data_IF_271520406230
#
_entry.id   IF_271520406230
#
_cell.length_a   1.000
_cell.length_b   1.000
_cell.length_c   1.000
_cell.angle_alpha   90.00
_cell.angle_beta   90.00
_cell.angle_gamma   90.00
#
_symmetry.space_group_name_H-M   'P 1'
#
loop_
_entity.id
_entity.type
_entity.pdbx_description
1 polymer ?
#
# COMPACT_ATOMS: atom_id res chain seq x y z
N UNK A 1 -53.69 -13.31 22.42
CA UNK A 1 -53.83 -12.78 21.89
C UNK A 1 -53.33 -12.43 20.29
N UNK A 2 -53.64 -12.79 19.41
CA UNK A 2 -52.88 -12.74 17.94
C UNK A 2 -53.31 -11.19 17.60
N UNK A 3 -52.08 -10.76 17.34
CA UNK A 3 -52.40 -9.69 16.55
C UNK A 3 -51.21 -9.22 15.80
N UNK A 4 -51.56 -8.66 14.54
CA UNK A 4 -51.49 -9.46 13.28
C UNK A 4 -50.16 -7.91 12.51
N UNK A 5 -49.36 -7.82 12.27
CA UNK A 5 -48.52 -7.17 11.00
C UNK A 5 -49.31 -6.14 10.04
N UNK A 6 -48.97 -4.67 9.69
CA UNK A 6 -49.64 -4.54 8.43
C UNK A 6 -47.95 -4.51 7.81
N UNK A 7 -48.78 -4.56 6.71
CA UNK A 7 -47.32 -4.66 5.52
C UNK A 7 -46.69 -3.19 4.89
N UNK A 8 -45.61 -2.86 4.17
CA UNK A 8 -44.82 -1.92 3.88
C UNK A 8 -45.26 -1.95 2.35
N UNK A 9 -46.04 -0.20 2.21
CA UNK A 9 -46.27 0.07 0.83
C UNK A 9 -45.43 0.98 0.67
N UNK A 10 -44.75 0.85 -1.10
CA UNK A 10 -43.94 1.64 -1.66
C UNK A 10 -44.68 3.28 -1.95
N UNK A 11 -43.84 4.19 -1.27
CA UNK A 11 -44.56 5.20 -1.64
C UNK A 11 -43.63 6.90 -1.12
N UNK A 12 -42.77 7.33 -2.35
CA UNK A 12 -41.81 8.35 -2.56
C UNK A 12 -42.90 9.45 -1.74
N UNK A 13 -42.89 10.62 -0.89
CA UNK A 13 -43.40 11.74 -0.38
C UNK A 13 -42.51 12.21 0.86
N UNK A 14 -41.40 12.32 1.29
CA UNK A 14 -40.65 12.87 2.78
C UNK A 14 -41.51 14.57 2.85
N UNK A 15 -42.20 14.45 3.54
CA UNK A 15 -42.62 15.59 4.07
C UNK A 15 -41.93 16.26 5.15
N UNK A 16 -41.29 17.02 5.28
CA UNK A 16 -40.18 17.49 6.16
C UNK A 16 -41.07 18.43 6.78
N UNK A 17 -41.31 18.13 8.38
CA UNK A 17 -42.10 19.00 9.37
C UNK A 17 -40.52 19.48 10.54
N UNK A 18 -40.76 20.76 10.15
CA UNK A 18 -39.54 21.12 11.09
C UNK A 18 -40.00 21.68 12.36
N UNK A 19 -39.68 20.39 13.25
CA UNK A 19 -39.59 20.98 14.62
C UNK A 19 -38.27 21.93 15.17
N UNK A 20 -38.85 23.28 15.97
CA UNK A 20 -37.69 24.06 16.35
C UNK A 20 -37.10 23.49 17.86
N UNK A 21 -36.01 22.77 17.46
CA UNK A 21 -35.07 22.41 18.51
C UNK A 21 -33.83 22.21 18.33
N UNK A 22 -33.31 23.12 17.99
CA UNK A 22 -31.75 22.75 16.97
C UNK A 22 -30.77 23.98 16.78
N UNK A 23 -30.62 24.48 17.64
CA UNK A 23 -29.33 26.06 17.76
C UNK A 23 -28.48 25.33 17.40
N UNK A 24 -27.50 24.18 17.57
CA UNK A 24 -26.39 24.02 18.06
C UNK A 24 -25.90 22.86 16.86
N UNK A 25 -26.48 22.04 16.22
CA UNK A 25 -26.13 20.89 15.39
C UNK A 25 -26.30 21.95 14.01
N UNK A 26 -26.71 23.09 14.01
CA UNK A 26 -26.72 23.19 12.71
C UNK A 26 -25.27 23.75 11.48
N UNK A 27 -24.32 23.66 12.66
CA UNK A 27 -23.37 23.90 12.03
C UNK A 27 -22.59 22.93 11.35
N UNK A 28 -21.93 22.07 12.44
CA UNK A 28 -21.45 21.09 12.40
C UNK A 28 -22.07 20.28 10.82
N UNK A 29 -22.82 20.04 10.43
CA UNK A 29 -23.76 19.50 9.47
C UNK A 29 -23.84 20.31 7.99
N UNK A 30 -23.38 21.58 7.89
CA UNK A 30 -23.16 21.88 6.81
C UNK A 30 -22.23 22.43 6.64
N UNK A 31 -20.60 22.27 7.45
CA UNK A 31 -19.47 22.38 6.70
C UNK A 31 -19.22 20.85 6.52
N UNK A 32 -19.70 19.96 7.10
CA UNK A 32 -19.57 18.35 6.58
C UNK A 32 -20.04 18.16 5.55
N UNK A 33 -21.51 18.41 5.14
CA UNK A 33 -21.61 18.44 3.70
C UNK A 33 -21.20 19.07 2.57
N UNK A 34 -20.35 19.98 3.02
CA UNK A 34 -20.11 21.12 1.77
C UNK A 34 -18.65 20.50 1.23
N UNK A 35 -18.12 19.60 2.38
CA UNK A 35 -16.56 19.08 1.97
C UNK A 35 -17.08 17.97 1.59
N UNK A 36 -18.37 17.31 1.52
CA UNK A 36 -18.43 16.14 1.11
C UNK A 36 -19.23 16.05 -0.65
N UNK A 37 -19.89 17.39 -0.77
CA UNK A 37 -20.25 17.85 -2.12
C UNK A 37 -19.40 18.01 -3.07
N UNK A 38 -17.97 18.97 -2.23
CA UNK A 38 -16.77 19.47 -3.01
C UNK A 38 -16.08 18.30 -3.41
N UNK A 39 -15.82 17.41 -2.68
CA UNK A 39 -15.36 15.80 -3.16
C UNK A 39 -15.82 15.37 -3.96
N UNK A 40 -16.95 15.12 -3.85
CA UNK A 40 -17.93 14.23 -5.28
C UNK A 40 -17.94 15.25 -6.55
N UNK A 41 -18.31 16.43 -6.65
CA UNK A 41 -17.80 17.29 -7.21
C UNK A 41 -16.05 16.74 -8.42
N UNK A 42 -15.39 16.94 -7.26
CA UNK A 42 -13.97 16.82 -7.93
C UNK A 42 -13.43 15.08 -8.13
N UNK A 43 -14.57 14.32 -7.69
CA UNK A 43 -14.26 13.18 -8.29
C UNK A 43 -15.29 13.03 -9.32
N UNK A 44 -16.15 13.56 -10.04
CA UNK A 44 -17.31 13.64 -11.23
C UNK A 44 -16.11 14.29 -12.57
N UNK A 45 -15.33 15.32 -12.09
CA UNK A 45 -14.29 15.98 -12.87
C UNK A 45 -12.88 15.28 -13.13
N UNK A 46 -12.57 14.78 -12.35
CA UNK A 46 -11.29 13.79 -12.60
C UNK A 46 -12.14 12.16 -13.32
N UNK A 47 -13.00 12.01 -13.39
CA UNK A 47 -13.36 10.78 -14.23
C UNK A 47 -13.98 11.38 -15.33
N UNK A 48 -14.44 12.51 -15.60
CA UNK A 48 -14.76 13.20 -17.15
C UNK A 48 -13.08 13.50 -18.01
N UNK A 49 -12.25 13.42 -17.31
CA UNK A 49 -11.09 14.38 -18.00
C UNK A 49 -10.28 13.40 -18.27
N UNK A 50 -10.01 12.08 -17.16
CA UNK A 50 -8.77 11.50 -17.14
C UNK A 50 -9.44 10.05 -17.65
N UNK A 51 -10.63 9.99 -17.35
CA UNK A 51 -11.27 7.98 -17.38
C UNK A 51 -11.10 6.97 -16.16
N UNK A 52 -10.46 7.95 -15.36
CA UNK A 52 -9.16 7.36 -14.44
C UNK A 52 -9.69 7.74 -13.14
N UNK A 53 -10.59 6.81 -12.35
CA UNK A 53 -11.33 7.12 -10.61
C UNK A 53 -9.65 7.64 -10.14
N UNK A 54 -10.37 9.24 -9.22
CA UNK A 54 -9.34 9.90 -8.59
C UNK A 54 -8.73 8.87 -6.93
N UNK A 55 -9.28 7.99 -7.07
CA UNK A 55 -9.42 7.08 -5.69
C UNK A 55 -7.68 6.11 -6.41
N UNK A 56 -8.25 5.78 -7.13
CA UNK A 56 -6.74 4.88 -8.26
C UNK A 56 -5.40 5.96 -8.27
N UNK A 57 -6.25 7.10 -8.78
CA UNK A 57 -5.16 8.02 -8.78
C UNK A 57 -3.99 8.06 -8.03
N UNK A 58 -4.92 8.68 -6.76
CA UNK A 58 -4.08 8.64 -5.55
C UNK A 58 -3.16 7.36 -5.03
N UNK A 59 -3.75 5.74 -5.25
CA UNK A 59 -3.08 4.78 -4.80
C UNK A 59 -1.41 4.88 -5.69
N UNK A 60 -1.69 5.46 -7.03
CA UNK A 60 -0.33 5.31 -7.96
C UNK A 60 0.60 6.34 -7.91
N UNK A 61 0.16 7.38 -7.12
CA UNK A 61 0.92 8.16 -6.56
C UNK A 61 1.44 7.83 -5.40
N UNK A 62 0.87 7.66 -4.47
CA UNK A 62 1.63 6.94 -3.47
C UNK A 62 2.38 5.90 -4.04
N UNK A 63 2.03 4.86 -4.91
CA UNK A 63 3.14 3.61 -4.66
C UNK A 63 4.39 4.37 -5.83
N UNK A 64 4.14 5.40 -6.56
CA UNK A 64 5.54 6.34 -6.95
C UNK A 64 6.24 7.06 -5.89
N UNK A 65 5.31 7.45 -4.93
CA UNK A 65 6.04 8.13 -3.86
C UNK A 65 6.77 7.14 -2.92
N UNK A 66 6.64 6.01 -2.25
CA UNK A 66 7.12 5.01 -1.92
C UNK A 66 7.69 4.67 -2.32
N UNK A 67 7.87 3.96 -3.32
CA UNK A 67 9.17 3.82 -4.65
C UNK A 67 10.58 4.89 -4.71
N UNK A 68 9.61 6.18 -4.71
CA UNK A 68 10.87 7.40 -4.66
C UNK A 68 11.80 7.13 -2.88
N UNK A 69 11.08 7.22 -2.02
CA UNK A 69 11.34 7.18 -1.33
C UNK A 69 12.46 6.06 -0.56
N UNK A 70 11.89 4.65 -1.03
CA UNK A 70 12.71 3.66 -0.62
C UNK A 70 13.88 3.53 -1.59
N UNK A 71 14.32 4.29 -2.51
CA UNK A 71 15.16 4.10 -3.62
C UNK A 71 16.38 5.54 -3.19
N UNK A 72 15.23 6.92 -2.82
CA UNK A 72 16.38 7.56 -2.18
C UNK A 72 17.09 7.56 -1.26
N UNK A 73 16.91 6.98 -0.26
CA UNK A 73 17.14 6.47 1.18
C UNK A 73 18.14 5.50 0.55
N UNK A 74 17.93 4.26 -0.06
CA UNK A 74 19.17 3.89 -0.13
C UNK A 74 20.25 4.32 -1.22
N UNK A 75 19.94 5.28 -2.30
CA UNK A 75 21.23 6.19 -2.72
C UNK A 75 22.09 6.74 -1.50
N UNK A 76 21.23 7.80 -0.74
CA UNK A 76 21.33 7.92 0.24
C UNK A 76 22.76 7.36 1.37
N UNK A 77 22.34 6.03 1.46
CA UNK A 77 23.11 5.43 2.05
C UNK A 77 24.61 5.23 1.46
N UNK A 78 24.45 4.63 0.24
CA UNK A 78 25.11 3.96 -0.95
C UNK A 78 26.25 5.68 -1.27
N UNK A 79 25.71 6.98 -1.20
CA UNK A 79 26.58 7.88 -0.93
C UNK A 79 27.81 8.18 0.33
N UNK A 80 26.79 8.19 0.90
CA UNK A 80 27.62 8.25 2.72
C UNK A 80 28.78 7.31 2.84
N UNK A 81 28.71 6.04 2.35
CA UNK A 81 29.46 5.07 1.93
C UNK A 81 30.83 5.70 1.28
N UNK A 82 30.74 6.32 0.09
CA UNK A 82 31.48 6.86 -0.57
C UNK A 82 32.12 8.27 -0.24
N UNK A 83 31.64 8.89 0.28
CA UNK A 83 31.87 10.08 0.95
C UNK A 83 32.65 10.28 2.17
N UNK A 84 32.65 9.20 3.10
CA UNK A 84 33.09 9.03 4.48
C UNK A 84 34.37 8.18 4.10
N UNK A 85 34.43 7.05 3.06
CA UNK A 85 35.53 6.08 2.72
C UNK A 85 35.21 4.94 3.70
N UNK A 86 34.06 4.52 4.32
CA UNK A 86 34.19 3.82 5.44
C UNK A 86 33.37 2.48 4.51
N UNK A 87 34.12 1.33 4.39
CA UNK A 87 33.31 0.10 4.10
C UNK A 87 31.76 -0.01 5.32
N UNK A 88 30.53 -0.04 4.62
CA UNK A 88 29.73 -0.24 5.55
C UNK A 88 29.18 -1.86 5.46
N UNK A 89 28.99 -2.36 6.03
CA UNK A 89 28.79 -3.97 5.76
C UNK A 89 27.22 -4.09 5.48
N UNK A 90 26.93 -5.92 4.96
CA UNK A 90 25.72 -5.94 4.10
C UNK A 90 24.24 -5.92 5.66
N UNK A 91 24.76 -5.76 6.71
CA UNK A 91 24.12 -5.18 7.72
C UNK A 91 23.12 -3.93 7.68
N UNK A 92 24.40 -3.19 7.77
CA UNK A 92 23.53 -1.54 7.92
C UNK A 92 22.93 -1.36 6.60
N UNK A 93 23.71 -1.63 5.43
CA UNK A 93 22.43 -1.98 3.90
C UNK A 93 20.89 -2.21 4.25
N UNK A 94 21.34 -3.58 4.35
CA UNK A 94 20.17 -4.25 5.12
C UNK A 94 19.04 -3.91 6.23
N UNK A 95 19.49 -2.49 6.85
CA UNK A 95 18.84 -2.43 7.88
C UNK A 95 17.88 -1.17 7.58
N UNK A 96 18.95 0.17 6.52
CA UNK A 96 18.61 1.01 6.03
C UNK A 96 17.63 0.06 5.39
N UNK A 97 17.60 -0.55 4.16
CA UNK A 97 16.65 -0.84 3.13
C UNK A 97 15.85 -1.53 3.99
N UNK A 98 15.17 -1.79 5.11
CA UNK A 98 14.30 -2.42 5.84
C UNK A 98 13.63 -1.74 6.46
N UNK A 99 14.20 -0.52 7.36
CA UNK A 99 13.82 0.71 8.01
C UNK A 99 13.19 1.63 7.32
N UNK A 100 13.82 1.35 6.14
CA UNK A 100 12.51 2.62 4.77
C UNK A 100 11.46 2.01 4.37
N UNK A 101 11.09 0.70 4.39
CA UNK A 101 10.27 0.12 3.93
C UNK A 101 9.35 0.05 5.10
N UNK A 102 9.84 -0.07 6.17
CA UNK A 102 8.74 -0.39 7.10
C UNK A 102 7.82 1.36 7.42
N UNK A 103 8.94 2.63 6.81
CA UNK A 103 8.40 3.95 7.07
C UNK A 103 7.45 4.16 6.01
N UNK A 104 7.88 3.63 4.62
CA UNK A 104 6.86 4.12 3.49
C UNK A 104 5.30 2.96 3.73
N UNK A 105 5.63 1.54 4.13
CA UNK A 105 4.54 0.60 4.23
C UNK A 105 3.53 1.37 5.14
N UNK A 106 4.01 2.04 6.69
CA UNK A 106 3.44 2.27 7.39
C UNK A 106 2.46 4.03 7.06
N UNK A 107 3.52 4.36 5.81
CA UNK A 107 2.99 5.84 5.54
C UNK A 107 1.89 5.45 4.37
N UNK A 108 1.80 4.82 3.52
CA UNK A 108 1.30 4.83 1.91
C UNK A 108 0.76 3.23 2.04
N UNK A 109 0.56 2.44 3.17
CA UNK A 109 -0.35 0.67 2.95
C UNK A 109 -1.67 1.00 3.52
N UNK A 110 -2.10 2.26 4.47
CA UNK A 110 -3.64 1.96 4.16
C UNK A 110 -4.32 3.20 2.55
N UNK A 111 -3.61 3.75 2.30
CA UNK A 111 -3.55 4.14 0.88
C UNK A 111 -3.82 3.45 -0.50
N UNK A 112 -2.55 2.33 -0.54
CA UNK A 112 -2.03 1.66 -1.96
C UNK A 112 -1.70 0.40 -1.92
N UNK A 113 -1.85 0.00 -0.40
CA UNK A 113 -1.43 -1.64 -0.35
C UNK A 113 0.13 -1.74 -0.07
N UNK A 114 0.49 -0.50 -0.51
CA UNK A 114 2.23 -0.20 -0.24
C UNK A 114 2.66 -1.34 -0.78
N UNK A 115 2.67 -1.95 -1.79
CA UNK A 115 3.13 -3.00 -2.78
C UNK A 115 4.52 -2.13 -3.56
N UNK A 116 5.21 -0.74 -3.79
CA UNK A 116 5.80 -0.64 -3.53
C UNK A 116 7.47 -1.03 -4.47
N UNK A 117 6.95 -2.34 -5.24
CA UNK A 117 7.77 -3.24 -6.13
C UNK A 117 6.81 -3.98 -7.41
N UNK A 118 7.19 -4.13 -8.59
CA UNK A 118 6.67 -5.21 -9.52
C UNK A 118 6.54 -6.00 -9.41
N UNK A 119 6.89 -6.93 -8.71
CA UNK A 119 7.11 -8.68 -8.68
C UNK A 119 6.17 -8.43 -7.34
N UNK A 120 5.67 -7.75 -6.31
CA UNK A 120 4.57 -8.05 -5.12
C UNK A 120 3.34 -7.59 -5.96
N UNK A 121 3.15 -6.57 -6.89
CA UNK A 121 2.33 -6.23 -7.16
C UNK A 121 1.53 -7.29 -8.31
N UNK A 122 2.54 -8.04 -9.02
CA UNK A 122 2.72 -9.07 -9.77
C UNK A 122 2.28 -9.81 -9.36
N UNK A 123 2.32 -10.48 -8.21
CA UNK A 123 1.70 -11.72 -7.61
C UNK A 123 0.52 -11.91 -6.85
N UNK A 124 0.79 -10.31 -6.02
CA UNK A 124 -0.72 -10.29 -5.36
C UNK A 124 -1.98 -9.93 -6.36
N UNK A 125 -1.10 -10.12 -7.76
CA UNK A 125 -2.67 -9.97 -8.54
C UNK A 125 -2.81 -11.82 -9.36
N UNK A 126 -1.66 -12.28 -9.18
CA UNK A 126 -1.71 -13.78 -9.11
C UNK A 126 -2.39 -14.48 -8.24
N UNK A 127 -2.26 -14.18 -7.15
CA UNK A 127 -3.36 -14.80 -5.68
C UNK A 127 -4.58 -14.08 -5.80
N UNK A 128 -4.67 -13.55 -6.20
CA UNK A 128 -6.39 -13.07 -6.99
C UNK A 128 -6.56 -11.80 -5.50
N UNK A 129 -5.60 -11.27 -4.98
CA UNK A 129 -6.06 -10.28 -4.07
C UNK A 129 -5.66 -8.72 -4.63
N UNK A 130 -5.41 -8.79 -5.81
CA UNK A 130 -5.19 -7.37 -6.82
C UNK A 130 -5.44 -7.37 -8.40
N UNK A 131 -6.46 -6.60 -8.48
CA UNK A 131 -7.23 -6.58 -10.32
C UNK A 131 -6.22 -6.39 -11.33
N UNK A 132 -6.20 -7.16 -12.06
CA UNK A 132 -5.24 -7.47 -12.90
C UNK A 132 -5.16 -5.79 -13.76
N UNK A 133 -5.99 -5.72 -13.83
CA UNK A 133 -6.45 -4.16 -14.57
C UNK A 133 -5.65 -2.95 -14.17
N UNK A 134 -4.98 -2.93 -12.73
CA UNK A 134 -4.36 -2.18 -12.03
C UNK A 134 -2.76 -2.13 -12.34
N UNK A 135 -2.64 -3.31 -12.53
CA UNK A 135 -1.36 -3.61 -12.10
C UNK A 135 -0.40 -3.38 -13.24
N UNK A 136 -0.62 -2.57 -14.56
CA UNK A 136 0.79 -1.87 -15.42
C UNK A 136 0.49 -0.31 -15.21
N UNK A 137 -0.28 0.31 -14.29
CA UNK A 137 -0.21 1.52 -13.95
C UNK A 137 0.65 1.43 -12.48
N UNK A 138 0.74 0.77 -11.25
CA UNK A 138 1.47 -0.09 -10.66
C UNK A 138 2.98 -0.27 -10.76
N UNK A 139 2.77 -1.01 -11.84
CA UNK A 139 4.03 -0.89 -12.51
C UNK A 139 5.16 0.59 -12.81
N UNK A 140 4.27 1.11 -13.48
CA UNK A 140 4.83 2.16 -14.20
C UNK A 140 5.00 3.21 -13.05
N UNK A 141 4.58 3.31 -12.21
CA UNK A 141 4.37 4.25 -10.95
C UNK A 141 5.51 3.81 -10.62
N UNK A 142 5.94 3.08 -10.17
CA UNK A 142 6.62 2.23 -9.22
C UNK A 142 8.36 2.50 -9.97
N UNK A 143 8.43 1.87 -10.99
CA UNK A 143 9.44 2.08 -12.05
C UNK A 143 9.87 3.53 -12.28
N UNK A 144 8.73 4.56 -12.85
CA UNK A 144 8.96 6.07 -12.87
C UNK A 144 9.93 6.43 -11.57
N UNK A 145 8.73 6.06 -10.08
CA UNK A 145 9.21 6.31 -9.06
C UNK A 145 10.88 6.18 -8.76
N UNK A 146 11.35 5.28 -8.84
CA UNK A 146 13.14 4.83 -8.89
C UNK A 146 13.47 5.48 -9.20
N UNK A 147 13.37 5.59 -10.93
CA UNK A 147 13.78 6.19 -11.73
C UNK A 147 14.51 8.30 -11.14
N UNK A 148 13.08 8.38 -10.74
CA UNK A 148 13.22 9.45 -10.15
C UNK A 148 14.32 9.74 -8.91
N UNK A 149 14.24 9.04 -7.85
CA UNK A 149 15.20 8.55 -6.84
C UNK A 149 16.05 8.50 -7.15
N UNK A 150 16.55 7.72 -8.19
CA UNK A 150 18.15 7.69 -8.66
C UNK A 150 18.67 8.99 -8.93
N UNK A 151 17.95 9.21 -10.39
CA UNK A 151 18.35 10.50 -10.59
C UNK A 151 18.56 11.70 -9.91
N UNK A 152 17.40 11.65 -8.47
CA UNK A 152 17.71 12.75 -7.21
C UNK A 152 18.80 12.84 -6.64
N UNK A 153 18.77 11.36 -6.38
CA UNK A 153 20.17 11.17 -5.40
C UNK A 153 21.51 11.36 -6.12
N UNK A 154 21.81 10.78 -7.51
CA UNK A 154 22.64 11.23 -8.62
C UNK A 154 23.34 13.24 -7.79
N UNK A 155 21.92 13.90 -7.94
CA UNK A 155 22.42 15.21 -8.46
C UNK A 155 22.39 15.56 -6.85
N UNK A 156 22.04 14.86 -5.73
CA UNK A 156 21.80 15.74 -4.34
C UNK A 156 23.08 15.30 -4.08
N UNK A 157 23.52 13.99 -4.41
CA UNK A 157 24.66 13.29 -3.70
C UNK A 157 26.19 13.22 -4.58
N UNK A 158 25.88 13.57 -5.94
CA UNK A 158 26.71 13.59 -6.99
C UNK A 158 27.49 12.30 -7.13
N UNK A 159 26.97 11.42 -6.82
CA UNK A 159 27.07 9.97 -7.11
C UNK A 159 27.22 9.34 -8.49
N UNK A 160 28.24 8.70 -9.08
CA UNK A 160 28.11 8.47 -10.10
C UNK A 160 27.35 7.30 -10.71
N UNK A 161 26.33 6.99 -11.44
CA UNK A 161 25.35 6.17 -11.63
C UNK A 161 25.43 4.53 -11.59
N UNK A 162 27.31 4.07 -11.82
CA UNK A 162 27.42 2.85 -11.86
C UNK A 162 27.17 2.10 -10.18
N UNK A 163 26.95 2.73 -9.32
CA UNK A 163 26.50 2.31 -7.75
C UNK A 163 24.91 1.99 -7.51
N UNK A 164 24.39 2.60 -8.57
CA UNK A 164 23.03 2.03 -8.35
C UNK A 164 22.47 0.76 -8.74
N UNK A 165 23.02 0.29 -9.91
CA UNK A 165 22.56 -0.95 -10.38
C UNK A 165 23.48 -2.35 -9.17
N UNK A 166 22.24 -2.46 -8.64
CA UNK A 166 22.68 -4.12 -8.62
C UNK A 166 23.12 -5.11 -10.02
N UNK A 167 24.15 -5.51 -9.88
CA UNK A 167 24.83 -6.51 -10.73
C UNK A 167 25.19 -7.61 -10.60
N UNK A 168 24.53 -8.92 -10.86
CA UNK A 168 24.31 -9.99 -10.28
C UNK A 168 25.92 -10.94 -10.43
N UNK A 169 26.46 -11.01 -9.19
CA UNK A 169 27.81 -11.69 -8.97
C UNK A 169 27.73 -12.81 -9.74
N UNK A 170 26.56 -13.32 -9.77
CA UNK A 170 26.40 -15.12 -10.50
C UNK A 170 25.36 -14.96 -11.33
N UNK A 171 25.17 -16.42 -12.11
CA UNK A 171 24.33 -16.64 -13.30
C UNK A 171 22.94 -15.43 -13.05
N UNK A 172 22.37 -15.33 -13.81
CA UNK A 172 20.81 -14.89 -14.50
C UNK A 172 19.70 -15.86 -13.69
N UNK A 173 20.13 -17.26 -13.82
CA UNK A 173 19.53 -18.03 -13.15
C UNK A 173 19.18 -18.32 -11.48
N UNK A 174 20.65 -17.84 -10.71
CA UNK A 174 20.54 -17.75 -9.59
C UNK A 174 20.15 -16.27 -9.11
N UNK A 175 20.00 -15.37 -9.58
CA UNK A 175 19.09 -13.98 -9.37
C UNK A 175 18.10 -14.42 -9.38
N UNK A 176 17.01 -14.95 -10.32
CA UNK A 176 15.67 -15.46 -10.35
C UNK A 176 15.37 -15.60 -9.08
N UNK A 177 15.65 -16.64 -8.88
CA UNK A 177 15.25 -17.42 -7.88
C UNK A 177 15.66 -17.11 -6.41
N UNK A 178 16.54 -16.22 -6.03
CA UNK A 178 16.52 -15.11 -5.14
C UNK A 178 15.71 -14.47 -4.99
N UNK A 179 15.08 -13.81 -6.34
CA UNK A 179 14.27 -12.54 -6.22
C UNK A 179 12.68 -13.56 -5.85
N UNK A 180 12.79 -14.29 -6.96
CA UNK A 180 11.45 -15.49 -6.23
C UNK A 180 11.30 -15.65 -5.10
N UNK A 181 12.28 -16.25 -4.22
CA UNK A 181 12.10 -16.81 -2.48
C UNK A 181 12.40 -15.49 -1.85
N UNK A 182 12.88 -14.34 -2.51
CA UNK A 182 12.79 -13.26 -1.51
C UNK A 182 11.13 -12.66 -1.53
N UNK A 183 10.32 -12.60 -2.74
CA UNK A 183 9.26 -12.21 -3.11
C UNK A 183 7.87 -12.86 -2.36
N UNK A 184 8.36 -14.27 -2.29
CA UNK A 184 8.01 -15.58 -2.05
C UNK A 184 7.68 -15.28 0.10
N UNK A 185 8.50 -14.66 0.47
CA UNK A 185 8.71 -14.46 1.91
C UNK A 185 8.03 -13.26 2.17
N UNK A 186 8.41 -11.66 1.27
CA UNK A 186 7.57 -10.61 2.06
C UNK A 186 5.79 -10.80 1.78
N UNK A 187 5.81 -11.84 0.49
CA UNK A 187 4.35 -11.99 0.32
C UNK A 187 3.86 -12.69 1.42
N UNK A 188 4.53 -13.83 1.85
CA UNK A 188 3.84 -14.54 3.02
C UNK A 188 3.60 -13.61 4.24
N UNK A 189 4.65 -13.33 4.57
CA UNK A 189 4.66 -12.40 5.47
C UNK A 189 3.23 -10.80 5.71
N UNK A 190 3.24 -10.41 4.18
CA UNK A 190 2.31 -9.34 4.18
C UNK A 190 0.69 -10.25 4.22
N UNK A 191 0.27 -11.62 3.66
CA UNK A 191 -0.64 -12.28 3.96
C UNK A 191 -0.55 -12.91 5.39
N UNK A 192 -0.19 -13.09 5.97
CA UNK A 192 -0.09 -13.41 7.72
C UNK A 192 -0.49 -12.21 8.44
N UNK A 193 -0.06 -10.99 7.79
CA UNK A 193 -0.25 -9.99 8.53
C UNK A 193 -1.84 -9.34 8.59
N UNK A 194 -2.16 -9.65 7.19
CA UNK A 194 -3.38 -8.89 6.67
C UNK A 194 -4.46 -9.88 7.19
N UNK A 195 -4.52 -11.36 7.36
CA UNK A 195 -5.19 -12.45 7.35
C UNK A 195 -5.12 -12.63 9.37
N UNK A 196 -4.56 -11.24 10.20
CA UNK A 196 -4.49 -11.12 11.45
C UNK A 196 -5.97 -10.97 11.84
N UNK A 197 -7.06 -11.28 12.61
CA UNK A 197 -7.87 -10.96 13.15
C UNK A 197 -8.13 -10.77 14.53
N UNK A 198 -7.85 -9.66 15.09
CA UNK A 198 -7.37 -9.76 16.65
C UNK A 198 -8.80 -10.28 17.23
N UNK A 199 -10.08 -10.39 16.53
CA UNK A 199 -11.25 -11.01 17.76
C UNK A 199 -11.57 -12.18 17.52
N UNK A 200 -10.80 -13.24 17.08
CA UNK A 200 -10.23 -14.90 17.05
C UNK A 200 -9.61 -14.95 18.35
N UNK A 201 -10.37 -15.19 19.14
CA UNK A 201 -9.87 -16.04 20.46
C UNK A 201 -9.62 -17.69 20.10
N UNK A 202 -9.54 -17.99 19.04
CA UNK A 202 -9.37 -19.48 18.60
C UNK A 202 -7.56 -19.33 18.20
N UNK A 203 -6.51 -19.17 19.23
CA UNK A 203 -5.48 -19.18 19.29
C UNK A 203 -4.78 -20.59 19.81
N UNK A 204 -6.06 -20.87 20.83
CA UNK A 204 -5.75 -22.41 21.92
C UNK A 204 -6.84 -23.50 21.38
N UNK A 205 -7.20 -23.16 20.03
CA UNK A 205 -7.63 -24.42 19.57
C UNK A 205 -6.65 -24.84 18.13
N UNK A 206 -5.88 -23.92 17.66
CA UNK A 206 -5.08 -24.01 16.38
C UNK A 206 -3.35 -25.04 17.48
N UNK A 207 -3.24 -24.49 18.84
CA UNK A 207 -2.59 -25.11 19.21
C UNK A 207 -2.82 -26.16 19.91
N UNK A 208 -3.74 -26.47 20.65
CA UNK A 208 -4.64 -27.57 20.66
C UNK A 208 -5.23 -28.95 19.93
N UNK A 209 -5.42 -28.21 18.55
CA UNK A 209 -5.68 -29.47 17.30
C UNK A 209 -4.87 -29.70 16.71
N UNK A 210 -3.44 -29.53 17.12
CA UNK A 210 -2.45 -30.20 16.96
C UNK A 210 -1.98 -31.76 17.24
N UNK A 211 -2.53 -32.95 15.77
CA UNK A 211 -2.40 -34.18 16.91
C UNK A 211 -0.79 -34.19 17.02
N UNK A 212 -0.72 -34.66 18.40
CA UNK A 212 0.70 -35.18 18.74
C UNK A 212 0.39 -37.10 18.92
N UNK A 213 0.27 -37.61 17.62
CA UNK A 213 0.04 -38.51 17.36
C UNK A 213 1.27 -39.24 16.43
N UNK A 214 2.31 -38.73 17.04
CA UNK A 214 3.60 -39.21 16.11
C UNK A 214 4.70 -39.98 17.47
N UNK A 215 4.08 -39.68 18.69
CA UNK A 215 4.82 -40.15 19.68
C UNK A 215 4.41 -41.51 20.48
N UNK A 216 3.68 -42.56 19.96
CA UNK A 216 3.60 -44.38 19.68
C UNK A 216 3.41 -44.90 19.18
#
# INVERSE_FOLDING_TARGET
MIMKLPSYENGLSVEFQVDASTSEQSTYDQETTSSNVEMLEKRNICNSLLGIDPIFLRMVLAEALGTFLLMFCICGMMASMEIMGVQVGLMEYATTAALTVVVVVFSIGPISGAHINPAVTLAFAAVGHFPWSKVPLYVVAQVGGSIVATYTGKLVYGLKAEFVTTKPLQSCTSAFFVELLATFIVLFLSASLTNYDPQSDHYLDFLLAWPLDWLS
#
